data_IF_352347372375
#
_entry.id   IF_352347372375
#
_cell.length_a   1.000
_cell.length_b   1.000
_cell.length_c   1.000
_cell.angle_alpha   90.00
_cell.angle_beta   90.00
_cell.angle_gamma   90.00
#
_symmetry.space_group_name_H-M   'P 1'
#
loop_
_entity.id
_entity.type
_entity.pdbx_description
1 polymer ?
#
# COMPACT_ATOMS: atom_id res chain seq x y z
N UNK A 1 -4.00 -36.14 -22.97
CA UNK A 1 -2.63 -35.16 -22.86
C UNK A 1 -3.43 -34.03 -23.54
N UNK A 2 -3.71 -32.39 -22.81
CA UNK A 2 -3.91 -31.49 -23.38
C UNK A 2 -2.34 -30.71 -23.64
N UNK A 3 -1.77 -30.06 -24.46
CA UNK A 3 -0.41 -29.40 -25.24
C UNK A 3 -0.71 -28.04 -24.77
N UNK A 4 -1.27 -27.87 -23.87
CA UNK A 4 -1.21 -26.29 -23.50
C UNK A 4 -0.80 -25.97 -22.19
N UNK A 5 0.72 -26.69 -22.16
CA UNK A 5 1.16 -26.10 -21.06
C UNK A 5 1.73 -24.13 -21.31
N UNK A 6 0.64 -23.90 -20.60
CA UNK A 6 1.07 -22.26 -20.61
C UNK A 6 2.21 -21.80 -19.74
N UNK A 7 3.10 -21.13 -20.65
CA UNK A 7 4.30 -20.61 -19.80
C UNK A 7 4.34 -19.74 -19.20
N UNK A 8 3.49 -19.97 -17.80
CA UNK A 8 3.54 -19.73 -16.13
C UNK A 8 4.40 -18.48 -16.24
N UNK A 9 6.01 -18.52 -16.78
CA UNK A 9 6.98 -17.54 -16.62
C UNK A 9 6.81 -17.20 -17.83
N UNK A 10 5.96 -16.81 -19.02
CA UNK A 10 6.29 -15.68 -19.71
C UNK A 10 6.31 -14.35 -19.92
N UNK A 11 6.84 -13.56 -20.33
CA UNK A 11 7.17 -12.41 -20.02
C UNK A 11 5.09 -11.38 -20.39
N UNK A 12 4.47 -12.02 -21.21
CA UNK A 12 2.51 -11.59 -21.41
C UNK A 12 2.12 -11.92 -19.72
N UNK A 13 2.54 -13.27 -19.46
CA UNK A 13 2.01 -13.55 -18.31
C UNK A 13 2.03 -12.89 -16.93
N UNK A 14 3.56 -12.26 -16.98
CA UNK A 14 4.03 -10.81 -15.93
C UNK A 14 3.03 -9.80 -16.11
N UNK A 15 3.24 -9.55 -17.41
CA UNK A 15 2.68 -7.84 -17.39
C UNK A 15 1.09 -8.33 -17.20
N UNK A 16 0.47 -9.50 -17.14
CA UNK A 16 -1.26 -9.44 -17.66
C UNK A 16 -1.65 -9.54 -15.92
N UNK A 17 0.04 -9.76 -14.88
CA UNK A 17 -0.42 -9.75 -13.51
C UNK A 17 -0.62 -8.62 -13.01
N UNK A 18 0.79 -7.62 -13.86
CA UNK A 18 0.88 -6.73 -12.77
C UNK A 18 -0.26 -5.44 -13.32
N UNK A 19 -0.88 -5.54 -14.69
CA UNK A 19 -1.51 -4.79 -15.43
C UNK A 19 -2.89 -4.89 -14.43
N UNK A 20 -3.08 -6.54 -13.88
CA UNK A 20 -4.51 -6.51 -13.05
C UNK A 20 -3.93 -6.03 -11.20
N UNK A 21 -2.80 -6.38 -10.80
CA UNK A 21 -2.69 -6.22 -9.79
C UNK A 21 -3.12 -4.48 -9.64
N UNK A 22 -2.73 -3.73 -10.55
CA UNK A 22 -2.64 -2.04 -10.30
C UNK A 22 -4.21 -1.83 -10.64
N UNK A 23 -4.63 -2.61 -11.47
CA UNK A 23 -6.20 -2.16 -11.42
C UNK A 23 -6.91 -2.11 -10.61
N UNK A 24 -6.68 -3.44 -9.51
CA UNK A 24 -7.27 -3.87 -8.39
C UNK A 24 -7.20 -2.85 -7.33
N UNK A 25 -5.58 -2.55 -7.03
CA UNK A 25 -5.18 -1.36 -6.21
C UNK A 25 -6.06 0.13 -6.21
N UNK A 26 -5.89 0.40 -7.39
CA UNK A 26 -6.88 1.72 -7.92
C UNK A 26 -7.92 1.33 -7.53
N UNK A 27 -8.96 0.62 -8.32
CA UNK A 27 -10.40 0.37 -7.75
C UNK A 27 -10.41 0.42 -5.96
N UNK A 28 -9.68 -0.27 -5.05
CA UNK A 28 -9.72 -0.34 -3.69
C UNK A 28 -9.13 1.06 -2.98
N UNK A 29 -8.47 1.68 -3.36
CA UNK A 29 -7.81 2.87 -3.13
C UNK A 29 -8.83 3.74 -3.56
N UNK A 30 -9.73 3.99 -4.82
CA UNK A 30 -11.32 4.88 -4.79
C UNK A 30 -12.11 4.71 -3.83
N UNK A 31 -12.45 3.91 -3.48
CA UNK A 31 -13.32 3.06 -2.36
C UNK A 31 -13.05 3.09 -1.11
N UNK A 32 -11.91 3.47 -0.99
CA UNK A 32 -11.23 3.73 0.96
C UNK A 32 -11.72 4.66 1.77
N UNK A 33 -12.51 4.61 2.64
CA UNK A 33 -13.29 5.74 3.52
C UNK A 33 -14.01 6.33 2.53
N UNK A 34 -14.70 6.14 2.02
CA UNK A 34 -15.71 7.34 0.86
C UNK A 34 -16.02 8.61 1.32
N UNK A 35 -16.52 8.72 2.95
CA UNK A 35 -16.98 10.23 3.33
C UNK A 35 -15.78 10.79 3.89
N UNK A 36 -14.56 10.58 3.83
CA UNK A 36 -13.45 11.17 4.33
C UNK A 36 -12.94 11.90 3.35
N UNK A 37 -12.40 13.23 3.31
CA UNK A 37 -12.58 14.16 2.14
C UNK A 37 -10.46 13.88 2.16
N UNK A 38 -9.80 13.37 3.01
CA UNK A 38 -8.48 12.78 3.39
C UNK A 38 -8.09 12.27 2.05
N UNK A 39 -8.88 11.08 1.96
CA UNK A 39 -8.92 10.18 0.97
C UNK A 39 -9.31 10.84 -0.87
N UNK A 40 -9.96 11.48 -0.56
CA UNK A 40 -9.77 12.08 -2.41
C UNK A 40 -8.56 12.74 -2.51
N UNK A 41 -7.92 13.12 -2.05
CA UNK A 41 -6.64 13.91 -2.26
C UNK A 41 -5.72 13.12 -3.23
N UNK A 42 -5.67 13.72 -4.44
CA UNK A 42 -4.90 12.55 -5.75
C UNK A 42 -3.81 12.23 -4.95
N UNK A 43 -2.78 13.29 -4.29
CA UNK A 43 -1.54 12.74 -3.65
C UNK A 43 -1.71 11.35 -2.37
N UNK A 44 -2.66 11.59 -1.80
CA UNK A 44 -3.19 10.57 -0.54
C UNK A 44 -3.30 9.53 -1.38
N UNK A 45 -4.27 9.12 -2.49
CA UNK A 45 -4.34 8.32 -3.17
C UNK A 45 -3.31 7.39 -4.05
N UNK A 46 -2.27 8.25 -3.85
CA UNK A 46 -1.41 8.26 -5.69
C UNK A 46 -0.26 6.85 -4.24
N UNK A 47 -0.37 7.87 -3.02
CA UNK A 47 0.56 7.34 -1.96
C UNK A 47 0.03 6.06 -1.33
N UNK A 48 -0.90 5.49 -1.52
CA UNK A 48 -1.82 5.17 -1.41
C UNK A 48 -1.46 3.42 -1.85
N UNK A 49 -2.03 3.87 -3.65
CA UNK A 49 -1.14 2.89 -4.50
C UNK A 49 0.10 2.51 -4.31
N UNK A 50 1.19 3.36 -4.60
CA UNK A 50 2.47 3.15 -4.29
C UNK A 50 2.91 2.29 -3.39
N UNK A 51 2.48 2.55 -2.05
CA UNK A 51 2.99 1.60 -0.89
C UNK A 51 2.28 0.52 -1.06
N UNK A 52 1.51 -0.16 -1.62
CA UNK A 52 0.43 -1.41 -1.94
C UNK A 52 0.87 -2.06 -3.10
N UNK A 53 1.27 -1.42 -4.42
CA UNK A 53 2.25 -1.76 -5.52
C UNK A 53 3.76 -2.53 -4.91
N UNK A 54 4.21 -1.43 -3.95
CA UNK A 54 5.85 -1.73 -3.92
C UNK A 54 6.01 -2.73 -2.78
N UNK A 55 4.89 -3.15 -1.62
CA UNK A 55 4.70 -3.75 -0.79
C UNK A 55 4.00 -5.53 -1.26
N UNK A 56 3.48 -5.40 -2.43
CA UNK A 56 2.59 -6.59 -3.20
C UNK A 56 4.26 -7.03 -4.38
N UNK A 57 4.81 -6.24 -5.16
CA UNK A 57 6.17 -6.61 -5.70
C UNK A 57 7.23 -7.19 -5.07
N UNK A 58 7.40 -6.14 -4.10
CA UNK A 58 8.69 -6.97 -3.00
C UNK A 58 8.33 -8.50 -2.41
N UNK A 59 7.08 -8.21 -1.66
CA UNK A 59 6.64 -9.96 -0.47
C UNK A 59 6.02 -10.40 -2.10
N UNK A 60 7.45 -11.26 -2.33
CA UNK A 60 6.99 -12.47 -3.61
C UNK A 60 6.17 -13.47 -3.28
N UNK A 61 5.98 -13.74 -1.17
CA UNK A 61 4.99 -14.93 -1.27
C UNK A 61 3.61 -13.72 -0.59
N UNK A 62 3.38 -12.71 -0.49
CA UNK A 62 2.49 -12.19 0.01
C UNK A 62 1.45 -11.17 -0.83
N UNK A 63 0.47 -11.63 -1.68
CA UNK A 63 -0.28 -11.10 -2.67
C UNK A 63 -0.87 -9.94 -2.39
N UNK A 64 -0.95 -9.07 -2.57
CA UNK A 64 -2.10 -8.12 -2.43
C UNK A 64 -3.38 -8.53 -1.96
N UNK A 65 -4.01 -7.78 -1.33
CA UNK A 65 -5.50 -8.73 -0.72
C UNK A 65 -6.32 -7.65 -0.64
N UNK A 66 -7.76 -7.65 -0.59
CA UNK A 66 -8.72 -6.91 -0.51
C UNK A 66 -9.02 -6.69 1.50
N UNK A 67 -9.02 -5.25 2.17
CA UNK A 67 -8.16 -4.71 3.48
C UNK A 67 -7.40 -4.40 3.27
N UNK A 68 -6.44 -4.31 2.97
CA UNK A 68 -4.72 -4.04 3.05
C UNK A 68 -4.92 -2.43 2.98
N UNK A 69 -5.56 -1.93 1.50
CA UNK A 69 -6.14 -0.35 1.88
C UNK A 69 -6.73 0.31 3.02
N UNK A 70 -7.60 -0.55 3.79
CA UNK A 70 -8.34 0.35 4.77
C UNK A 70 -6.99 0.39 5.89
N UNK A 71 -6.33 -0.98 5.91
CA UNK A 71 -5.10 -0.87 7.00
C UNK A 71 -4.16 0.07 6.75
N UNK A 72 -3.36 0.24 5.71
CA UNK A 72 -2.77 1.09 5.19
C UNK A 72 -3.70 2.92 4.98
N UNK A 73 -4.59 2.89 5.21
CA UNK A 73 -5.10 3.93 5.09
C UNK A 73 -5.51 4.89 6.57
N UNK A 74 -5.57 3.45 7.60
CA UNK A 74 -5.62 4.08 8.87
C UNK A 74 -4.23 4.68 9.08
N UNK A 75 -3.14 4.14 8.48
CA UNK A 75 -1.46 3.87 9.17
C UNK A 75 -1.72 5.59 8.54
N UNK A 76 -1.66 5.59 7.43
CA UNK A 76 -1.39 6.96 6.03
C UNK A 76 -1.66 8.24 7.18
N UNK A 77 -3.01 8.33 7.31
CA UNK A 77 -3.70 9.42 8.14
C UNK A 77 -2.97 10.06 9.48
N UNK A 78 -2.83 9.08 10.35
CA UNK A 78 -2.40 8.84 11.50
C UNK A 78 -0.56 9.53 11.58
N UNK A 79 -0.15 8.93 10.30
CA UNK A 79 1.41 9.66 10.07
C UNK A 79 1.56 10.47 9.40
N UNK A 80 0.44 11.27 8.78
CA UNK A 80 0.11 12.83 7.97
C UNK A 80 -0.35 13.66 9.06
N UNK A 81 -0.80 13.01 9.95
CA UNK A 81 -1.39 13.86 11.58
C UNK A 81 -0.48 14.35 11.80
N UNK A 82 0.26 13.54 12.63
CA UNK A 82 1.56 13.64 13.53
C UNK A 82 2.36 14.28 12.89
N UNK A 83 2.97 14.27 11.44
CA UNK A 83 3.72 15.19 10.98
C UNK A 83 3.23 16.57 10.73
N UNK A 84 2.11 16.49 10.69
CA UNK A 84 1.26 17.75 11.06
C UNK A 84 1.09 18.56 12.36
N UNK A 85 1.61 17.86 13.49
CA UNK A 85 1.28 18.12 14.59
C UNK A 85 2.55 19.33 15.45
N UNK A 86 2.78 19.97 15.77
CA UNK A 86 3.40 20.62 16.92
C UNK A 86 5.21 20.20 16.75
N UNK A 87 5.75 21.13 16.11
CA UNK A 87 7.43 21.04 16.61
C UNK A 87 7.82 19.79 17.36
N UNK A 88 7.74 18.54 16.43
CA UNK A 88 8.64 17.45 17.46
C UNK A 88 10.16 17.19 18.00
N UNK A 89 10.15 16.84 18.96
CA UNK A 89 10.85 17.28 19.84
C UNK A 89 12.00 16.39 19.91
N UNK A 90 13.18 16.85 19.69
CA UNK A 90 14.38 15.37 19.63
C UNK A 90 14.54 14.78 18.35
N UNK A 91 14.77 13.24 18.51
CA UNK A 91 14.79 12.34 17.27
C UNK A 91 13.63 12.32 16.59
N UNK A 92 12.63 12.63 17.09
CA UNK A 92 11.20 12.25 16.45
C UNK A 92 11.35 13.35 14.91
N UNK A 93 11.79 14.19 15.60
CA UNK A 93 12.09 15.14 14.37
C UNK A 93 12.46 14.74 12.40
N UNK A 94 13.04 13.68 12.85
CA UNK A 94 13.48 13.00 11.37
C UNK A 94 12.15 11.67 10.97
N UNK A 95 11.42 11.35 11.70
CA UNK A 95 10.16 10.62 11.53
C UNK A 95 8.69 11.37 11.25
N UNK A 96 8.97 12.30 11.73
CA UNK A 96 7.32 13.51 11.81
C UNK A 96 7.40 14.61 10.44
N UNK A 97 8.61 14.66 9.37
CA UNK A 97 8.81 15.48 8.88
C UNK A 97 7.64 14.96 7.98
N UNK A 98 6.77 15.69 7.19
CA UNK A 98 5.64 16.03 6.08
C UNK A 98 6.74 15.18 4.68
N UNK A 99 7.68 15.22 4.83
CA UNK A 99 8.60 14.81 3.41
C UNK A 99 8.24 13.39 3.50
N UNK A 100 8.54 12.43 4.40
CA UNK A 100 9.13 11.03 4.60
C UNK A 100 6.74 10.80 4.84
N UNK A 101 6.07 11.26 4.96
CA UNK A 101 4.88 10.52 5.33
C UNK A 101 4.54 9.29 4.71
N UNK A 102 4.78 9.17 3.28
CA UNK A 102 4.17 7.97 2.73
C UNK A 102 6.19 7.00 2.99
N UNK A 103 7.09 7.47 3.08
CA UNK A 103 7.86 6.54 4.09
C UNK A 103 7.82 5.73 4.87
N UNK A 104 7.36 6.54 5.80
CA UNK A 104 7.08 6.51 7.38
C UNK A 104 5.71 5.07 7.62
N UNK A 105 4.61 5.68 6.61
CA UNK A 105 3.71 4.59 6.26
C UNK A 105 3.73 3.48 5.68
N UNK A 106 4.79 3.86 4.72
CA UNK A 106 4.94 2.47 4.30
C UNK A 106 6.05 1.54 5.10
N UNK A 107 7.07 1.73 5.97
CA UNK A 107 7.94 1.09 7.33
C UNK A 107 6.91 0.48 8.33
N UNK A 108 5.36 1.53 8.63
CA UNK A 108 4.69 1.10 9.76
C UNK A 108 3.68 -0.09 8.79
N UNK A 109 3.83 0.19 7.49
CA UNK A 109 2.54 -1.02 7.08
C UNK A 109 3.87 -2.52 7.02
N UNK A 110 4.47 -1.98 6.57
CA UNK A 110 5.44 -3.30 6.29
C UNK A 110 5.50 -4.26 8.19
N UNK A 111 5.86 -3.52 8.83
CA UNK A 111 5.63 -4.31 9.92
C UNK A 111 4.22 -4.59 10.61
N UNK A 112 3.17 -3.83 10.48
CA UNK A 112 1.71 -4.55 10.50
C UNK A 112 1.80 -5.79 9.67
N UNK A 113 2.01 -5.79 8.80
CA UNK A 113 1.92 -7.06 7.42
C UNK A 113 2.82 -8.13 8.06
N UNK A 114 3.75 -7.83 8.45
CA UNK A 114 4.54 -9.06 9.62
C UNK A 114 3.89 -9.85 10.74
N UNK A 115 2.94 -9.08 10.91
CA UNK A 115 2.05 -9.78 12.21
C UNK A 115 1.00 -10.44 11.64
N UNK A 116 0.05 -9.34 11.05
CA UNK A 116 -1.24 -9.83 10.04
C UNK A 116 -1.07 -10.76 8.97
N UNK A 117 -0.26 -10.65 8.39
CA UNK A 117 0.51 -11.14 7.16
C UNK A 117 -0.89 -12.96 7.03
N UNK A 118 -0.80 -13.71 8.14
CA UNK A 118 -1.46 -15.31 8.14
C UNK A 118 -2.73 -14.83 8.06
N UNK A 119 -3.76 -13.40 8.63
CA UNK A 119 -4.75 -12.81 8.32
C UNK A 119 -4.95 -13.13 6.93
N UNK A 120 -4.11 -12.81 5.58
CA UNK A 120 -4.30 -12.12 4.63
C UNK A 120 -3.94 -13.44 3.98
N UNK A 121 -3.85 -15.00 4.18
CA UNK A 121 -3.68 -16.03 3.63
C UNK A 121 -4.61 -16.28 3.04
#
# INVERSE_FOLDING_TARGET
>A
MHPLSQDEDSPWTQYQRDHSLRHTIAQDVARTFPTESYFRQTHVQQQLSDILLVQAKANGTLQYRQGMHELLAVLLIAVDGDAGATEPAGELRGVLDRRFVEHDAFALFERVMQTCGPWYQ
#
